data_IF_892781858751
#
_entry.id   IF_892781858751
#
_cell.length_a   1.000
_cell.length_b   1.000
_cell.length_c   1.000
_cell.angle_alpha   90.00
_cell.angle_beta   90.00
_cell.angle_gamma   90.00
#
_symmetry.space_group_name_H-M   'P 1'
#
loop_
_entity.id
_entity.type
_entity.pdbx_description
1 polymer ?
#
# COMPACT_ATOMS: atom_id res chain seq x y z
N UNK A 1 31.02 0.60 3.58
CA UNK A 1 30.37 0.84 4.85
C UNK A 1 30.48 3.16 4.55
N UNK A 2 29.72 3.61 4.77
CA UNK A 2 29.69 4.75 4.48
C UNK A 2 30.77 5.25 5.86
N UNK A 3 31.05 6.30 6.07
CA UNK A 3 31.92 6.86 7.59
C UNK A 3 31.30 8.07 8.32
N UNK A 4 30.38 8.07 7.45
CA UNK A 4 29.08 9.41 7.65
C UNK A 4 27.97 8.88 9.17
N UNK A 5 28.06 9.51 9.97
CA UNK A 5 26.52 9.62 11.64
C UNK A 5 25.87 9.92 10.90
N UNK A 6 24.54 9.52 11.18
CA UNK A 6 23.52 9.73 10.71
C UNK A 6 22.77 10.92 11.61
N UNK A 7 22.78 12.33 10.88
CA UNK A 7 22.33 13.42 11.75
C UNK A 7 21.11 14.24 11.51
N UNK A 8 20.32 15.16 12.36
CA UNK A 8 19.61 15.68 12.25
C UNK A 8 19.12 16.84 10.88
N UNK A 9 20.73 17.37 10.96
CA UNK A 9 20.63 17.71 8.90
C UNK A 9 20.46 17.02 7.72
N UNK A 10 21.01 15.85 8.09
CA UNK A 10 20.57 14.92 7.01
C UNK A 10 19.30 14.54 6.77
N UNK A 11 18.22 14.55 7.63
CA UNK A 11 16.91 14.27 7.48
C UNK A 11 16.15 15.69 7.34
N UNK A 12 16.57 17.13 7.36
CA UNK A 12 16.20 18.04 6.92
C UNK A 12 16.94 18.81 5.54
N UNK A 13 17.61 17.78 4.94
CA UNK A 13 18.02 18.11 3.85
C UNK A 13 16.90 18.44 2.51
N UNK A 14 15.83 17.06 2.70
CA UNK A 14 15.05 16.93 2.00
C UNK A 14 14.41 18.36 1.53
N UNK A 15 14.33 18.95 3.18
CA UNK A 15 13.39 20.19 3.33
C UNK A 15 13.83 21.28 2.69
N UNK A 16 15.14 21.30 2.32
CA UNK A 16 15.76 22.41 2.14
C UNK A 16 16.47 22.71 0.68
N UNK A 17 15.83 21.40 0.07
CA UNK A 17 16.69 21.63 -1.36
C UNK A 17 15.75 21.25 -2.25
N UNK A 18 15.85 22.41 -3.34
CA UNK A 18 14.74 22.50 -4.64
C UNK A 18 16.11 22.07 -5.83
N UNK A 19 16.44 20.88 -6.27
CA UNK A 19 17.18 20.55 -7.80
C UNK A 19 15.76 20.45 -8.89
N UNK A 20 16.81 20.27 -10.40
CA UNK A 20 16.16 20.66 -11.63
C UNK A 20 15.52 18.87 -11.62
N UNK A 21 16.14 17.82 -10.91
CA UNK A 21 15.47 16.65 -11.15
C UNK A 21 14.16 16.52 -10.16
N UNK A 22 13.60 17.27 -9.26
CA UNK A 22 12.79 17.61 -8.01
C UNK A 22 11.77 18.30 -9.42
N UNK A 23 11.64 18.98 -9.89
CA UNK A 23 11.02 19.88 -10.44
C UNK A 23 10.90 19.15 -11.89
N UNK A 24 11.25 18.41 -12.28
CA UNK A 24 11.20 17.94 -13.65
C UNK A 24 10.08 16.84 -12.93
N UNK A 25 10.48 15.64 -11.93
CA UNK A 25 9.77 15.01 -11.37
C UNK A 25 8.31 15.35 -11.02
N UNK A 26 8.51 16.15 -10.51
CA UNK A 26 6.92 17.12 -9.92
C UNK A 26 6.28 17.74 -10.89
N UNK A 27 6.63 18.09 -12.39
CA UNK A 27 6.08 18.59 -13.63
C UNK A 27 5.60 17.45 -14.28
N UNK A 28 6.26 16.61 -14.53
CA UNK A 28 5.74 14.85 -14.81
C UNK A 28 4.44 14.06 -14.26
N UNK A 29 4.65 14.31 -12.69
CA UNK A 29 3.85 13.52 -11.71
C UNK A 29 2.21 14.23 -11.86
N UNK A 30 2.48 15.89 -12.14
CA UNK A 30 1.43 16.61 -11.96
C UNK A 30 0.67 16.55 -13.58
N UNK A 31 1.39 16.79 -14.65
CA UNK A 31 1.06 16.27 -15.82
C UNK A 31 -0.14 15.00 -15.51
N UNK A 32 0.68 13.89 -14.91
CA UNK A 32 0.13 12.51 -15.24
C UNK A 32 -1.27 12.45 -14.62
N UNK A 33 -1.43 13.65 -13.31
CA UNK A 33 -2.39 13.54 -12.55
C UNK A 33 -3.51 14.21 -13.45
N UNK A 34 -3.46 15.62 -14.32
CA UNK A 34 -3.96 16.36 -14.89
C UNK A 34 -4.76 15.52 -16.07
N UNK A 35 -3.87 15.16 -16.75
CA UNK A 35 -4.30 13.93 -17.63
C UNK A 35 -5.09 12.97 -17.19
N UNK A 36 -5.43 12.58 -15.99
CA UNK A 36 -6.13 11.84 -15.37
C UNK A 36 -7.54 12.36 -15.16
N UNK A 37 -7.38 13.64 -14.56
CA UNK A 37 -8.71 14.05 -14.16
C UNK A 37 -9.27 15.12 -14.94
N UNK A 38 -8.54 14.91 -16.49
CA UNK A 38 -9.82 15.75 -17.85
C UNK A 38 -9.67 14.11 -18.12
N UNK A 39 -9.56 13.34 -17.86
CA UNK A 39 -10.22 11.61 -18.91
C UNK A 39 -11.38 11.77 -17.66
N UNK A 40 -11.18 11.73 -16.56
CA UNK A 40 -12.08 11.79 -15.54
C UNK A 40 -13.16 12.09 -15.90
N UNK A 41 -13.40 13.57 -16.24
CA UNK A 41 -14.29 14.56 -16.27
C UNK A 41 -14.52 14.44 -17.60
N UNK A 42 -13.88 13.80 -18.56
CA UNK A 42 -14.84 13.12 -20.14
C UNK A 42 -15.67 11.65 -19.65
N UNK A 43 -15.11 11.04 -18.97
CA UNK A 43 -15.90 10.12 -18.62
C UNK A 43 -17.38 10.19 -17.66
N UNK A 44 -17.14 11.48 -17.13
CA UNK A 44 -18.28 11.91 -15.86
C UNK A 44 -19.36 12.63 -17.44
N UNK A 45 -18.98 12.84 -18.18
CA UNK A 45 -19.70 13.32 -19.24
C UNK A 45 -20.56 12.07 -20.24
N UNK A 46 -19.73 11.43 -20.34
CA UNK A 46 -20.01 10.47 -21.82
C UNK A 46 -20.62 9.17 -21.09
N UNK A 47 -20.19 8.71 -19.52
CA UNK A 47 -20.42 7.70 -18.76
C UNK A 47 -19.59 6.95 -18.97
N UNK A 48 -19.98 5.62 -18.23
CA UNK A 48 -18.79 4.31 -18.02
C UNK A 48 -18.56 3.77 -19.87
N UNK A 49 -19.51 4.10 -20.69
CA UNK A 49 -19.32 3.55 -22.48
C UNK A 49 -17.83 3.89 -22.67
N UNK A 50 -17.00 5.29 -21.93
CA UNK A 50 -15.49 5.24 -22.89
C UNK A 50 -14.76 4.85 -21.89
N UNK A 51 -14.97 3.84 -20.95
CA UNK A 51 -14.19 2.56 -20.69
C UNK A 51 -14.48 1.65 -21.29
N UNK A 52 -13.39 0.11 -21.23
CA UNK A 52 -13.05 -0.76 -21.80
C UNK A 52 -14.57 -2.05 -20.41
N UNK A 53 -14.86 -1.21 -19.66
CA UNK A 53 -15.95 -2.03 -18.78
C UNK A 53 -17.08 -2.49 -19.58
N UNK A 54 -17.79 -3.96 -19.39
CA UNK A 54 -18.86 -4.12 -20.10
C UNK A 54 -19.86 -3.53 -18.61
N UNK A 55 -21.49 -4.52 -18.94
CA UNK A 55 -22.28 -4.40 -18.16
C UNK A 55 -23.36 -5.38 -18.06
N UNK A 56 -24.02 -5.19 -16.95
CA UNK A 56 -24.93 -6.37 -16.59
C UNK A 56 -25.98 -6.64 -17.43
N UNK A 57 -26.22 -6.20 -18.74
CA UNK A 57 -27.17 -6.26 -20.16
C UNK A 57 -26.58 -7.19 -21.05
N UNK A 58 -26.89 -6.57 -22.22
CA UNK A 58 -26.38 -7.09 -23.07
C UNK A 58 -24.86 -6.71 -24.02
N UNK A 59 -24.34 -5.70 -23.10
CA UNK A 59 -22.93 -5.66 -23.67
C UNK A 59 -22.15 -6.53 -23.03
N UNK A 60 -22.36 -7.30 -22.16
CA UNK A 60 -21.52 -8.29 -22.06
C UNK A 60 -20.14 -8.11 -21.17
N UNK A 61 -19.57 -9.26 -21.14
CA UNK A 61 -17.53 -9.02 -20.26
C UNK A 61 -17.52 -8.68 -18.76
N UNK A 62 -16.78 -7.41 -18.74
CA UNK A 62 -16.50 -7.56 -17.16
C UNK A 62 -16.93 -5.77 -17.03
N UNK A 63 -17.75 -6.05 -15.47
CA UNK A 63 -18.23 -4.96 -15.00
C UNK A 63 -17.42 -4.16 -14.17
N UNK A 64 -16.35 -4.85 -13.81
CA UNK A 64 -15.23 -4.15 -13.46
C UNK A 64 -13.77 -4.67 -14.18
N UNK A 65 -12.91 -3.66 -13.84
CA UNK A 65 -11.82 -4.02 -14.43
C UNK A 65 -10.28 -3.53 -13.87
N UNK A 66 -9.44 -2.64 -14.55
CA UNK A 66 -8.53 -1.59 -14.28
C UNK A 66 -8.53 -0.78 -12.82
N UNK A 67 -9.84 -0.59 -12.69
CA UNK A 67 -10.33 0.79 -11.49
C UNK A 67 -10.31 -0.07 -10.25
N UNK A 68 -11.23 -1.38 -10.43
CA UNK A 68 -11.23 -2.20 -9.19
C UNK A 68 -9.85 -2.89 -9.23
N UNK A 69 -9.27 -3.81 -9.46
CA UNK A 69 -8.01 -4.22 -10.00
C UNK A 69 -7.16 -2.90 -9.52
N UNK A 70 -6.75 -2.07 -9.58
CA UNK A 70 -5.82 -1.06 -8.99
C UNK A 70 -6.37 -0.31 -7.31
N UNK A 71 -8.00 -0.38 -7.61
CA UNK A 71 -8.30 -0.22 -6.39
C UNK A 71 -7.48 -0.88 -4.99
N UNK A 72 -7.60 -2.10 -5.12
CA UNK A 72 -7.28 -3.42 -4.66
C UNK A 72 -5.63 -3.81 -4.58
N UNK A 73 -5.44 -3.12 -5.12
CA UNK A 73 -3.48 -3.11 -5.31
C UNK A 73 -3.23 -1.95 -4.60
N UNK A 74 -3.63 -0.46 -4.62
CA UNK A 74 -3.46 0.82 -3.97
C UNK A 74 -3.97 0.63 -2.34
N UNK A 75 -4.73 0.00 -2.17
CA UNK A 75 -5.47 -0.43 -0.73
C UNK A 75 -4.38 -1.45 -0.24
N UNK A 76 -3.54 -2.85 -1.10
CA UNK A 76 -2.70 -3.63 -0.93
C UNK A 76 -1.24 -3.16 -0.12
N UNK A 77 -1.20 -1.92 -1.01
CA UNK A 77 -0.02 -1.66 -0.71
C UNK A 77 0.01 -0.38 0.91
N UNK A 78 -1.31 0.34 0.67
CA UNK A 78 -1.18 1.36 1.96
C UNK A 78 -1.50 0.25 3.19
N UNK A 79 -1.89 -1.01 3.21
CA UNK A 79 -1.77 -1.62 4.19
C UNK A 79 -0.99 -2.13 4.53
N UNK A 80 0.09 -2.84 3.64
CA UNK A 80 1.13 -3.29 4.15
C UNK A 80 1.99 -2.46 4.45
N UNK A 81 2.07 -1.73 4.46
CA UNK A 81 2.89 0.02 4.42
C UNK A 81 2.83 0.55 6.42
N UNK A 82 1.16 0.19 6.63
CA UNK A 82 1.10 0.85 7.83
C UNK A 82 1.15 -0.59 8.66
N UNK A 83 0.99 -1.94 8.38
CA UNK A 83 1.63 -3.23 9.27
C UNK A 83 3.12 -3.61 9.61
N UNK A 84 3.52 -2.92 8.23
CA UNK A 84 5.18 -2.57 8.22
C UNK A 84 5.76 -1.71 9.44
N UNK A 85 5.06 -0.50 9.79
CA UNK A 85 5.70 0.48 10.28
C UNK A 85 5.30 -0.16 11.95
N UNK A 86 3.65 -0.58 12.12
CA UNK A 86 3.78 -1.24 13.43
C UNK A 86 4.32 -2.06 13.81
N UNK A 87 4.95 -2.98 12.91
CA UNK A 87 5.69 -4.40 13.07
C UNK A 87 6.74 -3.78 14.09
N UNK A 88 7.60 -2.68 13.20
CA UNK A 88 8.85 -2.36 13.23
C UNK A 88 8.73 -1.55 14.74
N UNK A 89 7.58 -0.98 15.16
CA UNK A 89 7.39 -0.22 16.50
C UNK A 89 7.33 -1.28 17.66
N UNK A 90 6.15 -2.15 17.45
CA UNK A 90 5.95 -3.07 18.32
C UNK A 90 6.94 -4.09 19.06
N UNK A 91 7.32 -4.46 17.72
CA UNK A 91 8.14 -6.18 17.82
C UNK A 91 9.63 -5.27 18.11
N UNK A 92 10.21 -4.20 17.79
CA UNK A 92 11.38 -3.50 18.22
C UNK A 92 12.47 -3.79 17.21
N UNK A 93 11.74 -3.60 16.29
CA UNK A 93 12.47 -4.03 14.80
C UNK A 93 13.88 -2.95 14.33
N UNK A 94 14.75 -2.45 15.52
CA UNK A 94 15.50 -1.40 15.63
C UNK A 94 16.01 -1.19 14.08
N UNK A 95 16.52 -1.98 13.04
CA UNK A 95 17.05 -1.78 11.94
C UNK A 95 16.51 -1.63 11.40
N UNK A 96 14.94 -1.62 10.82
CA UNK A 96 13.99 -0.67 10.28
C UNK A 96 13.57 0.09 11.00
N UNK A 97 13.75 0.97 11.79
CA UNK A 97 13.12 2.41 12.04
C UNK A 97 13.64 3.11 11.26
N UNK A 98 14.45 3.37 10.03
CA UNK A 98 14.01 4.62 9.11
C UNK A 98 13.47 4.52 7.96
N UNK A 99 12.56 3.58 8.09
CA UNK A 99 11.77 3.00 7.02
C UNK A 99 10.56 3.10 7.15
N UNK A 100 10.25 3.16 8.80
CA UNK A 100 8.84 3.12 9.17
C UNK A 100 7.88 4.10 8.85
N UNK A 101 8.36 5.35 9.12
CA UNK A 101 7.92 6.88 8.49
C UNK A 101 7.45 6.67 6.97
N UNK A 102 8.64 6.32 6.16
CA UNK A 102 8.29 6.11 4.67
C UNK A 102 6.61 5.25 4.33
N UNK A 103 6.97 3.92 5.12
CA UNK A 103 5.82 3.33 5.00
C UNK A 103 4.08 3.79 5.35
N UNK A 104 4.17 4.76 6.79
CA UNK A 104 3.62 5.06 7.22
C UNK A 104 2.66 6.80 5.95
N UNK A 105 4.12 7.04 5.01
CA UNK A 105 3.23 8.43 4.17
C UNK A 105 2.95 6.97 2.96
N UNK A 106 3.19 6.50 2.89
CA UNK A 106 2.92 5.08 1.78
C UNK A 106 1.68 5.17 1.78
N UNK A 107 1.14 4.61 3.09
CA UNK A 107 0.14 4.45 3.69
C UNK A 107 -1.18 5.01 2.88
N UNK A 108 -0.65 6.74 3.71
CA UNK A 108 -1.86 7.62 3.39
C UNK A 108 -1.44 7.82 1.82
N UNK A 109 -0.52 7.83 0.87
CA UNK A 109 -0.64 8.20 -0.45
C UNK A 109 -1.21 7.08 -0.99
N UNK A 110 -0.99 6.08 -0.65
CA UNK A 110 -1.66 4.40 -1.20
C UNK A 110 -3.17 5.13 -0.78
N UNK A 111 -3.36 4.86 0.28
CA UNK A 111 -5.07 5.04 0.80
C UNK A 111 -5.49 6.03 -0.22
N UNK A 112 -5.13 7.47 -0.14
CA UNK A 112 -5.57 8.63 -1.02
C UNK A 112 -6.22 7.82 -2.57
N UNK A 113 -5.20 7.60 -2.82
CA UNK A 113 -4.85 6.73 -4.35
C UNK A 113 -6.20 5.84 -4.66
N UNK A 114 -6.31 4.45 -3.72
CA UNK A 114 -7.53 3.90 -3.48
C UNK A 114 -8.95 4.38 -3.16
N UNK A 115 -9.12 5.53 -2.24
CA UNK A 115 -9.92 6.83 -2.50
C UNK A 115 -10.45 7.12 -3.80
N UNK A 116 -9.51 7.65 -4.52
CA UNK A 116 -10.13 7.93 -5.84
C UNK A 116 -10.73 7.28 -7.34
N UNK A 117 -10.19 5.83 -6.54
CA UNK A 117 -10.82 4.56 -7.15
C UNK A 117 -12.53 4.11 -6.75
N UNK A 118 -12.24 4.79 -5.84
CA UNK A 118 -13.89 4.61 -5.24
C UNK A 118 -14.87 5.60 -6.11
N UNK A 119 -14.48 6.83 -6.35
CA UNK A 119 -15.07 7.61 -6.47
C UNK A 119 -15.39 7.29 -8.31
N UNK A 120 -14.08 6.90 -9.00
CA UNK A 120 -14.31 7.14 -10.54
C UNK A 120 -14.73 5.93 -11.46
N UNK A 121 -14.76 5.11 -10.54
CA UNK A 121 -15.49 3.61 -10.90
C UNK A 121 -17.13 3.82 -10.91
N UNK A 122 -17.59 4.73 -10.16
CA UNK A 122 -18.87 4.55 -10.21
C UNK A 122 -19.35 5.41 -11.11
N UNK A 123 -20.88 5.32 -12.18
CA UNK A 123 -21.48 5.74 -13.13
C UNK A 123 -22.35 7.32 -12.82
N UNK A 124 -21.98 7.31 -11.47
CA UNK A 124 -23.03 8.79 -10.71
C UNK A 124 -22.52 9.09 -9.55
N UNK A 125 -21.23 9.53 -9.36
CA UNK A 125 -20.39 9.88 -8.30
C UNK A 125 -21.26 10.71 -7.16
N UNK A 126 -21.67 11.50 -7.91
CA UNK A 126 -22.36 12.81 -6.98
C UNK A 126 -23.63 11.87 -6.39
N UNK A 127 -24.25 10.81 -6.32
CA UNK A 127 -25.37 10.73 -5.76
C UNK A 127 -24.52 9.54 -4.01
N UNK A 128 -23.24 9.44 -4.42
CA UNK A 128 -22.67 8.56 -3.30
C UNK A 128 -22.85 9.21 -1.79
N UNK A 129 -22.82 10.93 -1.70
CA UNK A 129 -23.44 11.12 -0.75
C UNK A 129 -24.67 10.58 0.04
N UNK A 130 -25.65 10.40 -1.10
CA UNK A 130 -27.67 10.03 -0.29
C UNK A 130 -27.58 8.72 -0.64
N UNK A 131 -26.54 7.80 -1.30
CA UNK A 131 -26.72 6.36 -1.54
C UNK A 131 -25.77 5.96 -0.16
N UNK A 132 -24.64 6.29 -0.41
CA UNK A 132 -24.02 5.72 1.49
C UNK A 132 -24.36 6.36 2.66
N UNK A 133 -24.04 7.56 2.58
CA UNK A 133 -23.72 8.28 3.84
C UNK A 133 -25.57 8.21 4.71
N UNK A 134 -26.22 8.59 3.61
CA UNK A 134 -27.74 9.32 3.93
C UNK A 134 -28.37 7.94 4.05
N UNK A 135 -27.99 6.37 3.82
CA UNK A 135 -29.27 5.79 3.72
C UNK A 135 -28.42 4.54 4.80
N UNK A 136 -26.81 5.08 5.46
CA UNK A 136 -25.82 3.91 5.72
C UNK A 136 -26.62 3.05 6.56
N UNK A 137 -27.53 3.70 7.84
CA UNK A 137 -28.06 2.36 8.53
C UNK A 137 -28.41 1.10 7.63
N UNK A 138 -29.14 1.64 6.64
CA UNK A 138 -29.85 0.02 5.47
C UNK A 138 -28.58 -0.66 5.09
N UNK A 139 -28.14 0.04 4.27
CA UNK A 139 -26.88 -0.35 3.78
C UNK A 139 -26.11 -0.84 4.81
N UNK A 140 -25.65 -0.66 5.75
CA UNK A 140 -24.53 -1.22 6.01
C UNK A 140 -24.91 -2.67 6.59
N UNK A 141 -26.12 -3.02 6.82
CA UNK A 141 -26.71 -4.32 6.60
C UNK A 141 -26.38 -5.51 6.00
N UNK A 142 -26.26 -4.85 4.53
CA UNK A 142 -26.73 -5.84 2.91
C UNK A 142 -25.42 -5.81 2.64
N UNK A 143 -25.16 -4.60 2.32
CA UNK A 143 -23.57 -4.71 1.11
C UNK A 143 -22.49 -4.42 1.98
N UNK A 144 -21.17 -5.57 1.29
CA UNK A 144 -19.74 -5.71 1.75
C UNK A 144 -18.76 -4.15 1.34
N UNK A 145 -19.77 -3.89 0.21
CA UNK A 145 -19.15 -2.22 -0.22
C UNK A 145 -19.16 -0.72 0.92
N UNK A 146 -19.96 -1.10 1.16
CA UNK A 146 -20.54 0.00 2.18
C UNK A 146 -19.57 -0.64 3.58
N UNK A 147 -19.51 -1.69 3.90
CA UNK A 147 -18.40 -2.22 5.07
C UNK A 147 -17.05 -1.55 4.50
N UNK A 148 -16.79 -1.70 3.25
CA UNK A 148 -15.26 -1.32 2.45
C UNK A 148 -15.19 0.19 2.77
N UNK A 149 -16.16 0.89 2.58
CA UNK A 149 -15.84 2.35 2.71
C UNK A 149 -15.84 2.73 4.07
N UNK A 150 -16.52 2.08 4.78
CA UNK A 150 -16.10 2.43 6.65
C UNK A 150 -15.03 1.78 7.45
N UNK A 151 -14.48 0.83 6.69
CA UNK A 151 -13.25 0.26 7.20
C UNK A 151 -11.58 1.16 6.24
N UNK A 152 -11.98 1.34 5.39
CA UNK A 152 -10.96 2.10 5.01
C UNK A 152 -10.94 3.62 5.09
N UNK A 153 -12.30 4.16 5.74
CA UNK A 153 -12.73 5.75 6.32
C UNK A 153 -11.99 5.47 7.71
N UNK A 154 -12.21 4.51 8.25
CA UNK A 154 -11.87 4.41 10.22
C UNK A 154 -10.28 4.38 9.84
N UNK A 155 -9.56 3.64 8.77
CA UNK A 155 -8.15 3.37 8.69
C UNK A 155 -7.42 4.61 8.31
N UNK A 156 -8.17 5.14 7.01
CA UNK A 156 -7.41 6.84 6.99
C UNK A 156 -7.70 7.53 7.90
N UNK A 157 -8.33 7.60 8.71
CA UNK A 157 -8.60 8.20 10.26
C UNK A 157 -7.51 7.65 11.10
N UNK A 158 -7.37 6.63 11.53
CA UNK A 158 -6.39 6.29 12.04
C UNK A 158 -4.92 6.04 11.55
N UNK A 159 -4.47 6.21 10.31
CA UNK A 159 -3.55 6.07 10.45
C UNK A 159 -2.91 7.80 10.08
N UNK A 160 -4.02 8.59 9.68
CA UNK A 160 -3.37 9.95 9.72
C UNK A 160 -3.31 10.20 11.01
N UNK A 161 -3.57 10.23 12.60
CA UNK A 161 -3.76 10.13 13.87
C UNK A 161 -2.37 9.69 13.74
N UNK A 162 -2.13 8.38 13.83
CA UNK A 162 -1.00 7.70 13.97
C UNK A 162 0.20 8.66 13.59
N UNK A 163 0.56 8.89 12.20
CA UNK A 163 0.99 10.34 11.65
C UNK A 163 1.42 11.18 11.88
N UNK A 164 0.19 11.95 12.37
CA UNK A 164 0.12 12.42 13.02
C UNK A 164 1.04 13.23 14.57
N UNK A 165 1.15 11.81 15.33
CA UNK A 165 0.76 11.86 16.44
C UNK A 165 2.97 11.65 16.47
N UNK A 166 3.05 10.80 15.44
CA UNK A 166 4.51 10.66 15.51
C UNK A 166 5.27 11.68 14.80
N UNK A 167 5.07 12.82 13.96
CA UNK A 167 5.37 14.18 13.59
C UNK A 167 4.93 15.01 14.40
N UNK A 168 4.06 15.18 15.92
CA UNK A 168 4.08 16.10 16.68
C UNK A 168 5.53 16.34 17.32
N UNK A 169 5.97 15.13 17.83
CA UNK A 169 7.46 14.57 18.54
C UNK A 169 8.56 15.88 17.46
N UNK A 170 8.73 15.43 15.79
CA UNK A 170 9.50 15.57 15.03
C UNK A 170 9.26 16.93 14.77
N UNK A 171 8.37 17.81 14.40
CA UNK A 171 8.00 18.84 14.49
C UNK A 171 8.21 20.35 15.87
N UNK A 172 7.97 19.61 16.49
CA UNK A 172 8.46 20.07 18.02
C UNK A 172 9.80 20.50 18.18
N UNK A 173 10.56 19.74 17.89
CA UNK A 173 12.12 19.13 17.99
C UNK A 173 13.18 20.40 16.98
N UNK A 174 12.31 20.57 16.05
CA UNK A 174 12.79 20.92 14.75
C UNK A 174 12.19 22.22 14.08
N UNK A 175 10.92 22.54 15.11
CA UNK A 175 10.33 23.73 14.61
C UNK A 175 11.17 25.32 14.07
N UNK A 176 12.82 25.58 14.93
CA UNK A 176 13.35 26.35 14.28
C UNK A 176 14.19 26.01 12.97
N UNK A 177 14.37 25.07 12.67
CA UNK A 177 14.96 24.78 10.95
C UNK A 177 13.53 24.46 10.10
N UNK A 178 12.65 24.30 10.37
CA UNK A 178 11.40 23.65 9.68
C UNK A 178 10.63 25.38 8.88
N UNK A 179 10.54 25.14 7.52
CA UNK A 179 9.85 26.25 6.65
C UNK A 179 9.36 27.17 7.50
N UNK A 180 9.10 28.40 7.68
CA UNK A 180 8.13 29.16 8.27
C UNK A 180 6.98 29.83 7.43
N UNK A 181 6.72 29.57 6.00
CA UNK A 181 5.64 29.89 5.49
C UNK A 181 4.72 28.32 5.49
N UNK A 182 4.95 27.39 6.31
CA UNK A 182 3.94 26.31 6.61
C UNK A 182 3.74 26.46 8.34
N UNK A 183 4.07 27.49 9.04
CA UNK A 183 3.94 27.82 10.19
C UNK A 183 2.22 27.54 10.69
N UNK A 184 1.27 28.05 10.23
CA UNK A 184 -0.03 27.82 10.35
C UNK A 184 -0.41 26.03 10.13
N UNK A 185 0.07 24.92 9.31
CA UNK A 185 0.45 23.95 9.42
C UNK A 185 0.81 23.13 10.59
N UNK A 186 1.97 23.56 10.84
CA UNK A 186 2.77 23.53 11.78
C UNK A 186 1.92 23.60 13.39
N UNK A 187 1.61 24.82 13.42
CA UNK A 187 0.94 25.21 14.51
C UNK A 187 -0.47 24.32 14.87
N UNK A 188 -1.33 23.95 13.74
CA UNK A 188 -2.36 23.10 13.93
C UNK A 188 -1.72 21.85 14.55
N UNK A 189 -0.68 21.36 13.62
CA UNK A 189 -0.10 19.35 13.85
C UNK A 189 0.61 19.96 15.66
N UNK A 190 0.93 21.24 16.03
CA UNK A 190 1.11 21.37 17.65
C UNK A 190 0.27 21.79 18.26
N UNK A 191 -1.10 21.94 18.40
CA UNK A 191 -2.00 22.66 18.98
C UNK A 191 -2.27 21.59 20.14
N UNK A 192 -2.02 22.34 21.45
CA UNK A 192 -2.16 21.85 22.49
C UNK A 192 -1.04 20.72 22.95
N UNK A 193 0.22 20.34 22.40
CA UNK A 193 0.67 20.07 22.65
C UNK A 193 2.04 20.28 23.29
N UNK A 194 2.29 19.69 24.77
CA UNK A 194 3.87 20.18 25.25
C UNK A 194 4.51 18.89 25.58
N UNK A 195 6.05 18.92 25.73
CA UNK A 195 6.76 18.19 25.51
C UNK A 195 7.04 17.34 26.91
N UNK A 196 5.89 17.24 27.93
CA UNK A 196 5.41 16.85 29.27
C UNK A 196 4.39 15.80 28.61
N UNK A 197 4.27 15.60 27.55
CA UNK A 197 2.76 14.60 27.14
C UNK A 197 3.83 13.78 25.99
N UNK A 198 4.89 13.56 26.13
CA UNK A 198 5.80 12.64 24.97
C UNK A 198 5.58 11.29 25.52
N UNK A 199 5.23 11.23 26.83
CA UNK A 199 5.25 9.47 27.39
C UNK A 199 3.30 9.32 26.89
N UNK A 200 2.50 9.91 27.00
CA UNK A 200 1.10 9.42 27.14
C UNK A 200 1.15 9.80 25.26
N UNK A 201 2.03 10.48 24.53
CA UNK A 201 1.88 10.63 23.11
C UNK A 201 2.34 9.29 22.61
N UNK A 202 3.58 8.61 22.97
CA UNK A 202 4.07 7.49 22.87
C UNK A 202 3.31 6.23 23.41
N UNK A 203 2.82 6.17 24.32
CA UNK A 203 1.87 5.22 24.76
C UNK A 203 0.62 5.07 23.82
N UNK A 204 0.20 6.08 23.30
CA UNK A 204 -1.07 6.00 22.23
C UNK A 204 -0.47 5.74 20.84
N UNK A 205 0.58 6.21 20.75
CA UNK A 205 0.82 5.56 19.11
C UNK A 205 1.39 4.09 19.54
N UNK A 206 2.08 3.69 20.37
CA UNK A 206 2.06 2.40 20.64
C UNK A 206 0.76 1.87 20.64
N UNK A 207 -0.83 2.12 21.66
CA UNK A 207 -2.08 1.77 21.49
C UNK A 207 -2.65 1.24 19.76
N UNK A 208 -2.16 2.69 19.00
CA UNK A 208 -2.42 2.68 17.98
C UNK A 208 -1.79 1.85 17.00
N UNK A 209 -0.69 1.35 17.09
CA UNK A 209 0.01 0.58 16.12
C UNK A 209 -0.32 -0.86 16.39
N UNK A 210 -0.80 -0.73 17.91
CA UNK A 210 -1.51 -2.26 18.16
C UNK A 210 -2.87 -2.68 17.87
N UNK A 211 -3.88 -1.43 17.54
CA UNK A 211 -5.02 -1.35 16.96
C UNK A 211 -4.93 -2.01 15.29
N UNK A 212 -3.49 -1.24 14.65
CA UNK A 212 -3.47 -1.39 13.30
C UNK A 212 -2.96 -3.02 12.77
N UNK A 213 -1.97 -3.32 13.79
CA UNK A 213 -1.55 -4.96 13.92
C UNK A 213 -2.67 -5.84 13.72
N UNK A 214 -3.46 -5.48 14.51
CA UNK A 214 -4.63 -6.43 14.75
C UNK A 214 -5.52 -6.31 13.75
N UNK A 215 -6.04 -5.03 13.35
CA UNK A 215 -6.83 -4.37 12.27
C UNK A 215 -6.89 -4.99 11.31
N UNK A 216 -5.95 -4.80 10.83
CA UNK A 216 -4.92 -4.93 9.47
C UNK A 216 -5.12 -6.31 9.01
N UNK A 217 -4.81 -6.60 9.38
CA UNK A 217 -4.89 -8.44 8.67
C UNK A 217 -6.22 -8.58 9.00
N UNK A 218 -6.90 -8.59 9.95
CA UNK A 218 -8.81 -8.92 10.14
C UNK A 218 -10.09 -8.92 9.60
N UNK A 219 -9.62 -7.11 9.46
CA UNK A 219 -10.63 -6.51 9.06
C UNK A 219 -10.47 -6.08 7.44
N UNK A 220 -9.47 -5.54 7.16
CA UNK A 220 -8.97 -5.21 6.04
C UNK A 220 -8.62 -6.15 4.94
N UNK A 221 -7.52 -6.65 4.76
CA UNK A 221 -7.01 -7.07 3.52
C UNK A 221 -7.10 -8.90 3.86
N UNK A 222 -7.80 -9.39 5.54
CA UNK A 222 -7.68 -10.68 5.44
C UNK A 222 -9.32 -10.76 5.79
N UNK A 223 -10.61 -9.72 5.70
CA UNK A 223 -11.42 -9.79 6.12
C UNK A 223 -12.28 -8.70 5.09
N UNK A 224 -13.19 -7.88 5.00
CA UNK A 224 -13.98 -6.55 4.34
C UNK A 224 -13.55 -6.79 2.86
N UNK A 225 -12.30 -6.34 2.31
CA UNK A 225 -12.08 -5.93 1.26
C UNK A 225 -12.03 -7.83 0.39
N UNK A 226 -11.21 -8.94 0.76
CA UNK A 226 -12.29 -10.33 0.41
C UNK A 226 -13.06 -10.69 0.37
N UNK A 227 -13.72 -10.35 1.67
CA UNK A 227 -15.66 -10.27 1.34
C UNK A 227 -16.66 -9.80 0.72
N UNK A 228 -16.12 -8.45 -0.22
CA UNK A 228 -16.51 -8.57 -1.51
C UNK A 228 -16.69 -9.32 -2.73
N UNK A 229 -15.72 -10.49 -2.57
CA UNK A 229 -15.28 -11.38 -3.60
C UNK A 229 -16.02 -12.68 -3.15
N UNK A 230 -15.20 -12.92 -1.85
CA UNK A 230 -15.52 -14.53 -1.25
C UNK A 230 -16.77 -14.77 -0.87
N UNK A 231 -17.59 -14.00 -0.66
CA UNK A 231 -19.22 -13.73 -0.67
C UNK A 231 -19.91 -14.30 -1.59
N UNK A 232 -19.63 -14.22 -2.84
CA UNK A 232 -20.07 -14.37 -3.64
C UNK A 232 -19.83 -15.68 -4.51
N UNK A 233 -20.71 -16.76 -4.17
CA UNK A 233 -20.75 -18.11 -4.62
C UNK A 233 -21.22 -18.19 -5.89
N UNK A 234 -22.06 -17.68 -6.80
CA UNK A 234 -22.02 -17.15 -8.40
C UNK A 234 -20.84 -16.84 -8.90
N UNK A 235 -19.66 -16.82 -8.46
CA UNK A 235 -18.68 -16.25 -8.90
C UNK A 235 -17.21 -17.33 -8.47
N UNK A 236 -16.94 -18.49 -8.83
CA UNK A 236 -16.00 -19.56 -8.40
C UNK A 236 -14.89 -19.23 -8.08
N UNK A 237 -14.27 -18.08 -9.31
CA UNK A 237 -12.83 -17.84 -9.01
C UNK A 237 -12.40 -17.21 -7.87
N UNK A 238 -13.67 -16.07 -7.30
CA UNK A 238 -13.33 -15.28 -5.92
C UNK A 238 -14.44 -16.20 -4.97
N UNK A 239 -15.15 -17.16 -5.13
CA UNK A 239 -15.52 -17.47 -3.57
C UNK A 239 -14.56 -18.58 -2.74
N UNK A 240 -14.60 -18.31 -1.70
CA UNK A 240 -13.74 -19.21 -0.71
C UNK A 240 -13.25 -18.52 0.09
N UNK A 241 -12.74 -18.78 1.43
CA UNK A 241 -11.92 -18.54 2.82
C UNK A 241 -10.71 -18.41 2.46
N UNK A 242 -9.99 -19.00 1.33
CA UNK A 242 -8.85 -18.71 1.25
C UNK A 242 -8.37 -17.15 1.03
N UNK A 243 -9.09 -16.36 0.21
CA UNK A 243 -9.45 -15.18 -0.11
C UNK A 243 -8.65 -13.93 0.76
N UNK A 244 -9.28 -14.38 2.26
CA UNK A 244 -8.68 -13.19 3.45
C UNK A 244 -6.64 -13.79 3.52
N UNK A 245 -6.47 -14.81 3.84
CA UNK A 245 -5.28 -14.99 3.63
C UNK A 245 -4.07 -14.29 2.39
N UNK A 246 -5.01 -14.69 1.33
CA UNK A 246 -4.02 -14.26 0.11
C UNK A 246 -4.09 -13.03 -0.25
N UNK A 247 -5.15 -12.39 -0.23
CA UNK A 247 -5.28 -10.97 -0.01
C UNK A 247 -4.24 -10.28 0.71
N UNK A 248 -4.07 -10.24 2.38
CA UNK A 248 -2.92 -10.23 3.53
C UNK A 248 -1.12 -10.25 2.82
N UNK A 249 -1.06 -11.41 2.33
CA UNK A 249 0.22 -12.03 1.69
C UNK A 249 0.22 -11.16 0.83
N UNK A 250 -0.39 -10.80 -0.82
CA UNK A 250 0.06 -10.00 -1.74
C UNK A 250 0.33 -8.73 -1.60
N UNK A 251 -0.57 -8.29 -0.74
CA UNK A 251 -0.71 -6.87 0.17
C UNK A 251 0.96 -6.15 0.92
N UNK A 252 0.91 -7.40 1.63
CA UNK A 252 2.77 -7.19 2.44
C UNK A 252 3.88 -7.51 1.12
N UNK A 253 3.49 -8.51 0.41
CA UNK A 253 4.44 -8.31 -0.88
C UNK A 253 4.36 -7.12 -1.58
N UNK A 254 3.12 -6.19 -2.44
CA UNK A 254 3.04 -4.75 -2.92
C UNK A 254 4.03 -3.94 -1.58
N UNK A 255 3.54 -3.85 -0.62
CA UNK A 255 4.06 -2.57 0.38
C UNK A 255 5.65 -2.95 0.29
N UNK A 256 6.09 -3.97 0.68
CA UNK A 256 7.53 -4.12 1.05
C UNK A 256 8.08 -3.58 -0.17
N UNK A 257 7.76 -3.92 -1.31
CA UNK A 257 8.51 -3.55 -2.78
C UNK A 257 7.99 -2.11 -2.97
N UNK A 258 7.24 -1.37 -2.48
CA UNK A 258 7.06 0.13 -2.53
C UNK A 258 8.16 0.56 -1.61
N UNK A 259 7.96 0.20 -0.34
CA UNK A 259 9.26 0.42 0.53
C UNK A 259 10.58 0.44 0.19
N UNK A 260 10.86 -0.90 -0.61
CA UNK A 260 12.35 -0.72 -1.21
C UNK A 260 12.49 0.30 -2.24
N UNK A 261 11.20 0.49 -3.09
CA UNK A 261 11.48 1.67 -4.17
C UNK A 261 11.92 3.19 -4.02
N UNK A 262 11.03 3.12 -2.81
CA UNK A 262 11.13 4.83 -2.00
C UNK A 262 12.13 4.61 -1.46
N UNK A 263 12.25 3.90 -0.08
CA UNK A 263 14.02 4.26 0.54
C UNK A 263 15.19 4.08 -0.57
N UNK A 264 15.36 4.06 -1.55
CA UNK A 264 16.46 3.33 -2.51
C UNK A 264 16.04 4.91 -3.22
N UNK A 265 14.66 5.12 -3.70
CA UNK A 265 14.50 6.51 -4.14
C UNK A 265 15.19 7.70 -3.32
N UNK A 266 14.82 8.13 -1.90
CA UNK A 266 15.16 9.11 -1.36
C UNK A 266 16.88 8.76 -0.65
N UNK A 267 17.29 7.37 -0.79
CA UNK A 267 18.63 7.11 -0.58
C UNK A 267 19.78 7.87 -1.91
N UNK A 268 19.16 7.58 -2.59
CA UNK A 268 19.73 8.28 -3.99
C UNK A 268 20.05 9.59 -4.10
N UNK A 269 18.53 9.94 -4.10
CA UNK A 269 18.61 11.58 -3.86
C UNK A 269 19.04 12.35 -3.22
N UNK A 270 19.51 11.84 -2.02
CA UNK A 270 20.04 12.66 -0.88
C UNK A 270 21.03 12.38 -0.22
N UNK A 271 21.64 11.03 -0.92
CA UNK A 271 23.25 10.62 -0.44
C UNK A 271 22.74 9.86 1.18
N UNK A 272 22.03 9.27 1.19
CA UNK A 272 21.48 8.55 2.67
C UNK A 272 22.01 7.45 2.59
N UNK A 273 23.37 7.13 2.17
CA UNK A 273 23.80 5.58 2.25
C UNK A 273 24.24 4.86 3.60
N UNK A 274 23.95 5.92 4.82
CA UNK A 274 24.29 5.39 6.28
C UNK A 274 23.04 5.54 6.93
N UNK A 275 22.17 6.18 6.83
CA UNK A 275 19.98 6.20 6.85
C UNK A 275 20.29 4.50 6.63
N UNK A 276 20.09 4.62 5.23
CA UNK A 276 19.12 3.47 4.52
C UNK A 276 20.46 2.67 4.17
N UNK A 277 20.81 1.76 4.92
CA UNK A 277 21.80 0.77 5.26
C UNK A 277 21.62 -0.47 3.46
N UNK A 278 23.10 -0.91 3.76
CA UNK A 278 22.49 -1.88 2.38
C UNK A 278 21.97 -3.40 3.19
N UNK A 279 22.29 -3.05 4.37
CA UNK A 279 21.28 -4.23 5.25
C UNK A 279 19.86 -3.95 5.30
N UNK A 280 19.57 -3.02 5.37
CA UNK A 280 18.32 -2.58 5.59
C UNK A 280 17.01 -3.16 4.03
N UNK A 281 18.34 -2.66 3.01
CA UNK A 281 17.62 -3.79 1.75
C UNK A 281 18.20 -4.96 1.70
N UNK A 282 18.56 -5.58 1.74
CA UNK A 282 19.05 -7.05 2.49
C UNK A 282 17.66 -8.04 3.35
N UNK A 283 17.70 -7.23 4.72
CA UNK A 283 16.39 -7.40 5.35
C UNK A 283 14.51 -7.47 4.79
N UNK A 284 14.56 -6.47 4.08
CA UNK A 284 13.73 -5.78 2.86
C UNK A 284 13.67 -6.81 2.39
N UNK A 285 14.87 -7.60 1.37
CA UNK A 285 14.70 -8.48 0.35
C UNK A 285 13.82 -9.93 1.25
N UNK A 286 14.95 -10.09 1.70
CA UNK A 286 14.31 -11.43 3.00
C UNK A 286 12.74 -11.86 3.17
N UNK A 287 12.09 -10.33 3.95
CA UNK A 287 10.74 -10.22 4.05
C UNK A 287 10.01 -10.13 2.75
N UNK A 288 10.80 -9.66 1.46
CA UNK A 288 9.57 -9.47 0.36
C UNK A 288 9.36 -11.21 -0.23
N UNK A 289 10.66 -12.01 0.03
CA UNK A 289 11.03 -13.52 -0.22
C UNK A 289 9.82 -14.03 0.56
N UNK A 290 9.85 -13.98 2.10
CA UNK A 290 8.76 -14.51 2.92
C UNK A 290 7.67 -14.48 2.01
N UNK A 291 6.84 -13.28 2.15
CA UNK A 291 6.01 -12.94 1.58
C UNK A 291 5.38 -13.70 -0.37
N UNK A 292 6.34 -13.55 -0.73
CA UNK A 292 6.51 -14.01 -2.25
C UNK A 292 6.46 -15.77 -1.96
N UNK A 293 7.08 -16.16 -1.09
CA UNK A 293 5.94 -17.57 -0.49
C UNK A 293 4.86 -17.91 -0.03
N UNK A 294 4.64 -17.12 0.87
CA UNK A 294 3.58 -17.15 1.18
C UNK A 294 2.33 -16.96 -0.25
N UNK A 295 2.40 -15.87 -0.73
CA UNK A 295 1.55 -15.81 -1.59
C UNK A 295 1.57 -16.88 -3.15
N UNK A 296 2.57 -17.20 -3.37
CA UNK A 296 2.61 -18.31 -3.97
C UNK A 296 2.21 -20.02 -3.70
N UNK A 297 2.03 -20.10 -2.05
CA UNK A 297 1.72 -20.97 -1.44
C UNK A 297 0.12 -21.33 -1.29
N UNK A 298 -0.16 -19.74 -1.53
CA UNK A 298 -2.20 -19.43 -1.29
C UNK A 298 -2.18 -19.71 -2.79
N UNK A 299 -1.43 -19.00 -3.93
CA UNK A 299 -1.76 -19.45 -5.31
C UNK A 299 -2.24 -21.18 -5.57
N UNK A 300 -1.47 -21.87 -5.43
CA UNK A 300 -0.97 -23.33 -5.33
C UNK A 300 -2.56 -24.11 -5.09
N UNK A 301 -2.37 -23.68 -3.35
CA UNK A 301 -3.54 -23.83 -2.61
C UNK A 301 -5.04 -23.81 -3.42
N UNK A 302 -5.00 -22.31 -3.72
CA UNK A 302 -5.96 -22.12 -4.72
C UNK A 302 -6.23 -23.29 -5.98
N UNK A 303 -5.60 -23.06 -6.73
CA UNK A 303 -5.12 -23.90 -7.82
C UNK A 303 -5.55 -25.66 -7.24
N UNK A 304 -4.91 -26.20 -6.51
CA UNK A 304 -4.78 -27.51 -6.39
C UNK A 304 -6.61 -27.87 -5.98
N UNK A 305 -7.32 -27.14 -5.36
CA UNK A 305 -8.35 -26.72 -4.58
C UNK A 305 -9.67 -27.06 -6.00
N UNK A 306 -9.09 -25.86 -6.81
CA UNK A 306 -9.86 -25.72 -7.95
C UNK A 306 -10.04 -26.96 -9.03
N UNK A 307 -8.52 -27.51 -9.54
CA UNK A 307 -8.57 -28.73 -10.34
C UNK A 307 -8.91 -30.03 -9.63
N UNK A 308 -8.74 -30.25 -7.92
CA UNK A 308 -8.94 -31.57 -7.85
C UNK A 308 -10.71 -31.48 -7.52
N UNK A 309 -11.66 -31.03 -7.35
CA UNK A 309 -12.81 -31.20 -7.07
C UNK A 309 -13.88 -31.70 -7.84
N UNK A 310 -13.13 -32.07 -8.78
CA UNK A 310 -14.23 -32.71 -9.64
C UNK A 310 -14.46 -31.53 -10.82
N UNK A 311 -15.68 -32.15 -11.81
CA UNK A 311 -15.87 -30.96 -13.32
C UNK A 311 -16.94 -29.65 -12.71
N UNK A 312 -17.00 -29.21 -12.08
CA UNK A 312 -17.69 -28.28 -11.37
C UNK A 312 -17.54 -26.50 -12.33
N UNK A 313 -18.06 -25.59 -12.30
CA UNK A 313 -17.67 -24.26 -12.37
C UNK A 313 -16.24 -23.70 -11.72
N UNK A 314 -15.81 -24.46 -10.84
CA UNK A 314 -14.27 -24.14 -9.91
C UNK A 314 -13.44 -24.75 -10.65
N UNK A 315 -13.31 -25.86 -11.72
CA UNK A 315 -12.74 -26.80 -11.84
C UNK A 315 -12.19 -25.52 -13.35
N UNK A 316 -13.58 -25.51 -13.90
CA UNK A 316 -13.56 -24.30 -15.37
C UNK A 316 -12.83 -23.56 -15.20
N UNK A 317 -13.51 -22.64 -14.30
CA UNK A 317 -12.68 -20.97 -13.85
C UNK A 317 -10.84 -21.14 -13.70
N UNK A 318 -10.41 -22.48 -12.47
CA UNK A 318 -9.26 -22.59 -12.53
C UNK A 318 -8.63 -22.94 -13.99
N UNK A 319 -9.19 -23.47 -14.88
CA UNK A 319 -8.30 -23.82 -16.07
C UNK A 319 -8.21 -22.98 -16.66
N UNK A 320 -9.19 -22.10 -16.78
CA UNK A 320 -9.31 -20.48 -17.62
C UNK A 320 -7.59 -19.80 -16.61
N UNK A 321 -7.66 -20.06 -15.60
CA UNK A 321 -6.52 -18.97 -14.67
C UNK A 321 -5.60 -19.28 -15.17
N UNK A 322 -5.69 -20.78 -14.88
CA UNK A 322 -3.98 -21.21 -15.39
C UNK A 322 -3.47 -20.80 -16.44
N UNK A 323 -4.10 -21.41 -17.39
CA UNK A 323 -4.15 -21.18 -18.86
C UNK A 323 -3.77 -19.53 -19.58
N UNK A 324 -4.08 -18.74 -18.88
CA UNK A 324 -3.96 -17.44 -18.89
C UNK A 324 -2.98 -16.84 -19.22
N UNK A 325 -2.19 -16.82 -20.49
CA UNK A 325 -0.87 -15.47 -19.59
C UNK A 325 -0.46 -14.79 -19.02
N UNK A 326 -1.01 -13.86 -18.79
CA UNK A 326 -1.20 -12.62 -17.97
C UNK A 326 -0.77 -13.33 -16.19
N UNK A 327 -1.49 -14.89 -16.30
CA UNK A 327 -1.27 -15.67 -15.05
C UNK A 327 -0.03 -15.85 -14.69
N UNK A 328 0.36 -16.44 -16.19
CA UNK A 328 1.65 -16.95 -16.28
C UNK A 328 3.08 -16.14 -15.70
N UNK A 329 2.43 -15.05 -16.64
CA UNK A 329 3.74 -14.06 -16.03
C UNK A 329 3.18 -13.52 -14.95
N UNK A 330 2.56 -13.07 -14.28
CA UNK A 330 2.44 -12.85 -12.99
C UNK A 330 3.55 -13.24 -11.89
N UNK A 331 2.64 -14.80 -11.80
CA UNK A 331 3.44 -16.06 -10.85
C UNK A 331 5.30 -16.12 -11.25
N UNK A 332 5.21 -16.46 -12.67
CA UNK A 332 6.74 -16.22 -13.16
C UNK A 332 7.29 -15.64 -12.30
N UNK A 333 7.18 -14.31 -12.68
CA UNK A 333 8.22 -12.67 -11.79
C UNK A 333 8.14 -13.31 -10.73
N UNK A 334 6.91 -13.32 -9.73
CA UNK A 334 6.87 -13.88 -7.93
C UNK A 334 7.99 -14.78 -7.79
N UNK A 335 7.76 -15.81 -8.94
CA UNK A 335 8.78 -17.03 -8.83
C UNK A 335 10.15 -16.93 -8.79
N UNK A 336 10.83 -16.24 -10.24
CA UNK A 336 11.89 -15.90 -10.75
C UNK A 336 12.62 -15.04 -9.06
N UNK A 337 11.62 -14.00 -8.69
CA UNK A 337 12.00 -13.03 -7.86
C UNK A 337 12.90 -13.88 -6.19
N UNK A 338 11.69 -15.00 -6.02
CA UNK A 338 11.64 -15.62 -5.01
C UNK A 338 13.10 -16.58 -5.17
N UNK A 339 13.17 -17.15 -6.25
CA UNK A 339 14.82 -18.14 -6.20
C UNK A 339 15.71 -17.23 -6.78
N UNK A 340 15.75 -15.53 -6.94
CA UNK A 340 17.06 -14.92 -6.57
C UNK A 340 16.84 -14.44 -5.15
N UNK A 341 16.19 -14.40 -4.56
CA UNK A 341 15.96 -13.92 -2.81
C UNK A 341 16.92 -15.22 -2.34
N UNK A 342 16.19 -16.42 -2.49
CA UNK A 342 16.86 -17.50 -1.93
C UNK A 342 18.37 -17.82 -2.43
N UNK A 343 18.44 -17.65 -3.45
CA UNK A 343 19.66 -18.01 -4.15
C UNK A 343 20.23 -16.83 -3.48
N UNK A 344 20.66 -15.51 -3.29
CA UNK A 344 21.41 -14.49 -2.48
C UNK A 344 21.26 -14.92 -0.98
N UNK A 345 20.62 -15.76 -0.74
CA UNK A 345 20.16 -15.79 0.73
C UNK A 345 21.42 -16.96 0.90
N UNK A 346 21.83 -18.08 -0.02
CA UNK A 346 22.92 -18.66 -0.15
C UNK A 346 24.35 -17.92 -0.75
N UNK A 347 24.60 -17.36 -1.48
CA UNK A 347 25.36 -16.17 -1.87
C UNK A 347 25.11 -14.68 -1.56
N UNK A 348 25.74 -14.52 -0.14
CA UNK A 348 25.12 -13.22 0.10
C UNK A 348 26.22 -12.03 -0.73
N UNK A 349 27.13 -12.68 -2.12
CA UNK A 349 27.74 -11.81 -2.55
C UNK A 349 27.05 -11.52 -3.75
N UNK A 350 25.85 -11.86 -4.63
CA UNK A 350 24.86 -11.99 -5.32
C UNK A 350 23.79 -10.84 -4.91
N UNK A 351 24.01 -10.02 -3.57
CA UNK A 351 23.31 -8.93 -3.31
C UNK A 351 23.65 -7.76 -4.13
N UNK A 352 22.62 -6.77 -4.60
CA UNK A 352 23.11 -5.68 -5.17
C UNK A 352 21.97 -4.88 -4.55
N UNK A 353 22.08 -3.37 -4.56
CA UNK A 353 20.90 -2.90 -4.45
C UNK A 353 20.16 -2.26 -5.80
N UNK A 354 20.75 -2.53 -6.71
CA UNK A 354 20.48 -2.12 -8.27
C UNK A 354 18.96 -3.35 -8.05
N UNK A 355 19.88 -4.80 -7.85
CA UNK A 355 19.06 -6.00 -8.07
C UNK A 355 17.31 -5.83 -7.18
N UNK A 356 17.71 -5.39 -6.27
CA UNK A 356 17.08 -5.12 -4.86
C UNK A 356 15.71 -4.83 -5.17
N UNK A 357 16.00 -3.49 -5.76
CA UNK A 357 14.89 -2.12 -6.45
C UNK A 357 14.56 -3.30 -7.70
N UNK A 358 15.18 -3.79 -8.65
CA UNK A 358 14.51 -4.51 -9.59
C UNK A 358 13.50 -5.68 -9.25
N UNK A 359 13.74 -6.48 -8.28
CA UNK A 359 12.97 -7.08 -7.37
C UNK A 359 11.95 -6.74 -7.15
N UNK A 360 11.67 -5.55 -6.02
CA UNK A 360 11.02 -5.01 -5.60
C UNK A 360 9.88 -4.39 -7.19
N UNK A 361 10.48 -3.88 -8.24
CA UNK A 361 9.61 -3.31 -9.43
C UNK A 361 8.72 -4.59 -10.22
N UNK A 362 9.66 -6.24 -10.10
CA UNK A 362 9.06 -6.77 -10.62
C UNK A 362 8.11 -7.17 -9.67
N UNK A 363 8.20 -6.94 -8.78
CA UNK A 363 7.14 -8.15 -7.84
C UNK A 363 5.52 -7.36 -7.61
N UNK A 364 6.38 -5.66 -7.58
CA UNK A 364 4.96 -4.81 -6.85
C UNK A 364 4.24 -4.76 -8.76
N UNK A 365 4.91 -5.18 -9.92
CA UNK A 365 4.53 -5.30 -11.39
C UNK A 365 3.20 -6.51 -11.26
N UNK A 366 4.26 -7.39 -10.98
CA UNK A 366 3.16 -8.51 -10.78
C UNK A 366 2.47 -9.28 -10.37
N UNK A 367 2.01 -8.26 -8.77
CA UNK A 367 0.94 -8.10 -7.76
C UNK A 367 -0.12 -7.51 -8.21
N UNK A 368 -0.17 -6.28 -9.59
CA UNK A 368 -0.86 -5.40 -10.19
C UNK A 368 -1.28 -6.16 -11.45
N UNK A 369 -0.84 -7.13 -12.36
CA UNK A 369 -1.19 -7.94 -12.84
C UNK A 369 -1.98 -8.90 -12.53
N UNK A 370 -1.51 -9.44 -11.06
CA UNK A 370 -2.81 -10.36 -10.85
C UNK A 370 -4.29 -10.12 -10.20
N UNK A 371 -3.67 -8.72 -9.28
CA UNK A 371 -5.35 -8.13 -9.09
C UNK A 371 -5.84 -7.84 -10.27
N UNK A 372 -5.59 -7.13 -11.35
CA UNK A 372 -6.33 -6.69 -12.30
C UNK A 372 -7.02 -7.65 -12.86
N UNK A 373 -6.22 -9.22 -12.95
CA UNK A 373 -6.66 -10.41 -13.86
C UNK A 373 -7.80 -11.07 -12.70
N UNK A 374 -7.27 -11.19 -11.44
CA UNK A 374 -8.60 -11.96 -9.94
C UNK A 374 -9.75 -10.96 -10.56
N UNK A 375 -9.91 -9.94 -10.92
CA UNK A 375 -11.10 -9.06 -11.29
C UNK A 375 -11.53 -9.72 -12.30
N UNK A 376 -10.80 -9.38 -13.68
CA UNK A 376 -11.43 -9.69 -14.59
C UNK A 376 -12.23 -10.96 -14.47
N UNK A 377 -11.31 -12.17 -14.15
CA UNK A 377 -11.13 -13.47 -14.90
C UNK A 377 -12.77 -13.80 -13.59
N UNK A 378 -12.57 -13.80 -12.44
CA UNK A 378 -13.78 -13.20 -12.06
C UNK A 378 -15.47 -13.38 -12.10
N UNK A 379 -15.00 -12.34 -13.53
CA UNK A 379 -16.83 -12.65 -14.19
C UNK A 379 -16.34 -13.38 -15.52
N UNK A 380 -15.60 -13.64 -16.11
CA UNK A 380 -15.65 -14.02 -17.40
C UNK A 380 -16.08 -15.99 -17.14
N UNK A 381 -15.85 -16.70 -16.34
CA UNK A 381 -16.31 -17.68 -15.80
C UNK A 381 -17.58 -17.79 -14.52
N UNK A 382 -18.58 -16.99 -14.59
CA UNK A 382 -19.29 -17.26 -13.47
C UNK A 382 -20.25 -18.53 -13.50
N UNK A 383 -21.06 -18.84 -12.51
CA UNK A 383 -21.43 -20.20 -12.29
C UNK A 383 -22.87 -20.63 -13.49
N UNK A 384 -23.56 -19.74 -13.76
CA UNK A 384 -24.55 -19.60 -14.82
C UNK A 384 -24.05 -18.77 -16.16
N UNK A 385 -24.33 -19.43 -17.40
CA UNK A 385 -24.09 -18.80 -18.66
C UNK A 385 -24.78 -17.44 -18.46
N UNK A 386 -24.60 -16.56 -17.95
CA UNK A 386 -25.46 -15.44 -17.59
C UNK A 386 -25.35 -14.35 -19.37
N UNK A 387 -23.93 -14.81 -20.01
CA UNK A 387 -23.40 -14.42 -21.24
C UNK A 387 -23.25 -15.21 -22.10
N UNK A 388 -24.00 -15.97 -22.24
CA UNK A 388 -23.32 -17.15 -23.56
C UNK A 388 -24.16 -16.75 -24.78
N UNK A 389 -25.10 -15.55 -25.18
CA UNK A 389 -25.89 -14.87 -25.40
C UNK A 389 -25.40 -13.44 -26.13
N UNK A 390 -24.18 -13.15 -25.42
CA UNK A 390 -23.06 -11.51 -25.50
C UNK A 390 -22.07 -12.11 -24.54
N UNK A 391 -21.14 -12.79 -25.27
CA UNK A 391 -20.07 -13.10 -24.72
C UNK A 391 -19.30 -11.46 -25.16
N UNK A 392 -18.58 -11.09 -23.73
CA UNK A 392 -17.89 -9.87 -23.92
C UNK A 392 -16.56 -10.28 -23.50
N UNK A 393 -15.22 -9.34 -23.98
CA UNK A 393 -13.90 -9.48 -23.62
C UNK A 393 -13.69 -7.93 -23.29
N UNK A 394 -12.82 -7.90 -21.52
CA UNK A 394 -12.39 -7.03 -21.52
C UNK A 394 -10.86 -6.74 -21.93
N UNK A 395 -10.62 -5.13 -22.21
CA UNK A 395 -9.12 -4.49 -22.21
C UNK A 395 -9.07 -3.12 -21.72
N UNK A 396 -8.63 -2.70 -20.44
CA UNK A 396 -8.58 -1.29 -20.42
C UNK A 396 -8.31 -0.12 -21.38
N UNK A 397 -9.30 0.48 -21.57
CA UNK A 397 -9.02 1.58 -22.12
C UNK A 397 -8.18 2.68 -21.86
N UNK A 398 -7.90 3.55 -22.73
CA UNK A 398 -6.73 4.63 -22.41
C UNK A 398 -7.51 5.70 -21.24
N UNK A 399 -8.12 6.03 -21.45
CA UNK A 399 -8.81 6.70 -19.84
C UNK A 399 -8.12 5.29 -18.59
N UNK A 400 -8.52 4.53 -18.43
CA UNK A 400 -8.32 3.44 -17.61
C UNK A 400 -7.04 3.41 -17.46
N UNK A 401 -6.00 3.35 -18.46
CA UNK A 401 -4.58 3.49 -18.20
C UNK A 401 -4.18 4.50 -17.54
N UNK A 402 -4.91 5.99 -18.22
CA UNK A 402 -4.68 7.32 -17.68
C UNK A 402 -5.07 7.24 -15.76
N UNK A 403 -5.85 6.35 -15.62
CA UNK A 403 -6.21 6.89 -14.56
C UNK A 403 -4.82 6.12 -13.21
N UNK A 404 -4.70 4.54 -14.01
CA UNK A 404 -3.14 4.23 -13.26
C UNK A 404 -1.88 4.89 -13.33
N UNK A 405 -1.80 5.73 -14.61
CA UNK A 405 -0.72 6.74 -14.47
C UNK A 405 -1.05 8.25 -13.77
N UNK A 406 -1.86 8.42 -13.51
CA UNK A 406 -2.46 9.68 -12.65
C UNK A 406 -2.91 9.13 -11.65
N UNK A 407 -2.59 8.04 -10.97
CA UNK A 407 -2.96 7.99 -9.56
C UNK A 407 -1.44 7.51 -8.77
N UNK A 408 -0.33 6.74 -9.87
CA UNK A 408 0.78 6.96 -9.78
C UNK A 408 1.51 8.18 -9.21
N UNK A 409 1.48 9.26 -10.12
CA UNK A 409 1.69 10.30 -10.54
C UNK A 409 1.12 11.02 -8.92
N UNK A 410 -0.09 10.92 -8.51
CA UNK A 410 -0.56 11.52 -7.21
C UNK A 410 0.35 11.07 -5.94
N UNK A 411 0.99 9.86 -6.01
CA UNK A 411 1.34 9.11 -4.90
C UNK A 411 2.72 9.98 -5.08
N UNK A 412 3.77 9.94 -5.85
CA UNK A 412 4.52 10.70 -6.26
C UNK A 412 4.58 12.19 -5.80
N UNK A 413 3.61 12.89 -5.99
CA UNK A 413 3.10 14.18 -5.51
C UNK A 413 2.99 14.52 -4.18
N UNK A 414 2.69 13.64 -3.53
CA UNK A 414 1.67 12.96 -1.73
C UNK A 414 3.81 13.37 -1.08
N UNK A 415 4.21 12.18 -1.94
CA UNK A 415 5.33 12.38 -1.66
C UNK A 415 6.73 13.25 -1.55
N UNK A 416 7.10 14.10 -2.72
CA UNK A 416 7.66 15.04 -3.18
C UNK A 416 7.12 16.53 -2.17
N UNK A 417 5.84 16.52 -1.95
CA UNK A 417 5.31 17.61 -0.88
C UNK A 417 5.69 17.43 0.70
N UNK A 418 5.18 16.57 1.21
CA UNK A 418 5.32 15.82 2.26
C UNK A 418 7.27 16.26 2.39
N UNK A 419 7.76 15.62 1.33
CA UNK A 419 9.40 15.43 1.86
C UNK A 419 9.83 17.35 1.73
N UNK A 420 9.12 18.42 1.77
CA UNK A 420 9.26 19.57 1.50
C UNK A 420 8.58 20.18 3.01
N UNK A 421 7.73 19.45 3.63
CA UNK A 421 6.92 19.81 4.81
C UNK A 421 7.06 19.13 6.19
N UNK A 422 7.68 17.84 6.35
CA UNK A 422 8.26 17.12 7.21
C UNK A 422 9.02 16.29 7.43
N UNK A 423 10.17 16.30 8.14
CA UNK A 423 10.96 14.72 8.26
C UNK A 423 10.64 13.91 7.56
N UNK A 424 11.21 13.18 6.74
CA UNK A 424 10.78 11.65 5.88
C UNK A 424 11.19 10.51 6.73
N UNK A 425 12.40 10.94 7.40
CA UNK A 425 12.67 9.62 8.66
C UNK A 425 12.72 10.85 9.88
N UNK A 426 12.36 9.33 10.63
CA UNK A 426 11.90 10.25 12.29
C UNK A 426 13.18 10.59 13.30
N UNK A 427 13.04 11.68 14.05
CA UNK A 427 14.18 12.04 14.64
C UNK A 427 14.89 11.12 15.59
N UNK A 428 14.12 10.38 16.30
CA UNK A 428 13.90 9.00 17.16
C UNK A 428 14.57 7.87 16.33
N UNK A 429 14.82 7.60 15.23
CA UNK A 429 15.14 6.83 14.54
C UNK A 429 16.64 6.91 14.28
N UNK A 430 16.98 8.21 14.04
CA UNK A 430 18.61 8.60 14.08
C UNK A 430 18.82 9.08 15.70
N UNK A 431 18.59 9.47 16.57
CA UNK A 431 18.73 9.21 18.16
C UNK A 431 19.14 8.05 18.47
N UNK A 432 18.65 6.88 17.97
CA UNK A 432 18.62 5.15 18.06
C UNK A 432 19.84 4.99 16.95
N UNK A 433 20.08 5.66 16.11
CA UNK A 433 21.23 4.98 15.08
C UNK A 433 22.60 5.63 15.30
N UNK A 434 22.63 7.21 16.37
CA UNK A 434 24.16 7.41 17.01
C UNK A 434 24.26 6.75 18.22
N UNK A 435 23.18 6.23 18.70
CA UNK A 435 23.38 5.11 20.32
C UNK A 435 23.08 6.57 21.32
N UNK A 436 22.50 7.33 21.18
CA UNK A 436 22.07 8.81 22.03
C UNK A 436 21.09 8.49 23.01
N UNK A 437 20.85 7.08 23.73
CA UNK A 437 20.23 6.46 24.85
C UNK A 437 21.26 6.40 25.87
N UNK A 438 21.66 7.39 26.53
CA UNK A 438 22.38 7.59 27.32
C UNK A 438 21.56 8.73 28.54
N UNK A 439 21.07 7.52 29.39
CA UNK A 439 20.23 7.90 30.77
C UNK A 439 18.66 8.34 30.69
N UNK A 440 18.21 7.49 30.92
CA UNK A 440 17.12 6.92 32.41
C UNK A 440 17.16 5.69 32.77
N UNK A 441 17.45 4.83 32.62
CA UNK A 441 17.57 3.70 33.52
C UNK A 441 18.00 3.82 35.16
N UNK A 442 18.46 5.08 35.24
CA UNK A 442 19.62 5.15 36.77
C UNK A 442 18.19 5.81 37.99
N UNK A 443 17.10 4.27 38.07
CA UNK A 443 16.11 4.88 39.25
C UNK A 443 15.92 3.32 39.84
N UNK A 444 16.83 3.57 40.64
CA UNK A 444 16.29 2.28 41.96
C UNK A 444 16.76 1.09 42.02
N UNK A 445 18.16 0.56 42.27
CA UNK A 445 18.56 -0.41 42.73
C UNK A 445 17.86 -0.26 44.76
N UNK A 446 17.09 -0.75 45.69
CA UNK A 446 17.49 -0.55 46.89
C UNK A 446 18.51 -1.34 47.30
N UNK A 447 19.36 -0.99 48.00
CA UNK A 447 20.53 -1.58 48.78
C UNK A 447 19.60 -2.64 49.36
N UNK A 448 19.99 -3.80 49.67
CA UNK A 448 19.67 -4.68 50.35
C UNK A 448 20.30 -4.34 51.56
N UNK A 449 20.31 -3.81 52.60
CA UNK A 449 20.94 -3.84 53.95
C UNK A 449 20.40 -5.10 54.86
N UNK A 450 21.39 -6.01 54.92
CA UNK A 450 21.61 -7.08 56.08
C UNK A 450 20.78 -7.12 57.01
#
# INVERSE_FOLDING_TARGET
MSTKEPSEEDILRPINTFTNKYIALYGISALALVAFLVAWAYQLQQGLIVTGLGDWGTGGGSTWGLYIGAFIWWVGIAHGGIILSAAVRLLGMDRYMPVARLAEMLTIAGLSAAGFYILVHMGRPDRMVTSVIGHYHITVNNSPLVWDVTVITAYFVMTATYLGLTLRYDVSRLRDDLPSHFEPVYKLLTLGYSKKEDEIIERMVWWLAAAVIIMAPLLLHGGVIPWLFALLPAMPAWSGAIQGPQFLSIALTSAISGVILIAYAFRRAYDWDHIFTDDIFRGLLLWLGFFCLLFLWFQLQQVINGVFLGPTSSAISTEAKIAHPLYQLSMGLVFATLVYIFVQGIRPALFSKGRAVAAGLVVLTATFIEKLLFVVEGFLHPVFDIYAATPGEYFPSAIEWLSLAGTIGMVVLIFLNLSKLVPVVELHAIEHLRGDHAHDDDATEPEVEA
#
